data_IF_695861853886
#
_entry.id   IF_695861853886
#
_cell.length_a   1.000
_cell.length_b   1.000
_cell.length_c   1.000
_cell.angle_alpha   90.00
_cell.angle_beta   90.00
_cell.angle_gamma   90.00
#
_symmetry.space_group_name_H-M   'P 1'
#
loop_
_entity.id
_entity.type
_entity.pdbx_description
1 polymer ?
#
# COMPACT_ATOMS: atom_id res chain seq x y z
N UNK A 1 6.55 -27.67 8.10
CA UNK A 1 6.72 -26.24 7.66
C UNK A 1 8.34 -26.41 8.43
N UNK A 2 9.13 -25.49 7.84
CA UNK A 2 10.52 -25.25 8.36
C UNK A 2 10.43 -24.44 9.18
N UNK A 3 11.06 -24.30 10.28
CA UNK A 3 11.53 -23.60 11.27
C UNK A 3 12.53 -22.97 11.52
N UNK A 4 11.95 -21.42 12.18
CA UNK A 4 13.02 -20.15 11.53
C UNK A 4 14.33 -20.22 11.89
N UNK A 5 14.82 -21.65 12.33
CA UNK A 5 16.43 -21.97 12.36
C UNK A 5 16.88 -22.60 11.79
N UNK A 6 15.79 -23.78 10.74
CA UNK A 6 15.97 -23.93 9.79
C UNK A 6 16.83 -22.60 7.96
N UNK A 7 15.79 -21.80 8.46
CA UNK A 7 15.48 -21.08 7.28
C UNK A 7 16.59 -20.10 7.42
N UNK A 8 17.89 -19.89 8.29
CA UNK A 8 18.69 -18.94 8.67
C UNK A 8 20.24 -20.00 7.93
N UNK A 9 19.79 -20.77 7.75
CA UNK A 9 20.48 -21.74 6.83
C UNK A 9 20.70 -21.78 5.41
N UNK A 10 19.53 -20.92 5.27
CA UNK A 10 19.63 -20.83 3.74
C UNK A 10 19.96 -19.60 2.54
N UNK A 11 20.66 -19.04 3.44
CA UNK A 11 22.09 -17.44 2.90
C UNK A 11 21.08 -16.80 2.01
N UNK A 12 21.01 -16.48 1.18
CA UNK A 12 20.97 -15.08 0.50
C UNK A 12 18.82 -15.47 -0.66
N UNK A 13 18.58 -16.74 0.06
CA UNK A 13 17.04 -16.94 -0.11
C UNK A 13 16.49 -17.21 1.53
N UNK A 14 16.97 -17.02 2.50
CA UNK A 14 16.45 -16.78 4.22
C UNK A 14 15.78 -15.86 3.93
N UNK A 15 16.42 -14.56 3.65
CA UNK A 15 15.78 -13.18 4.08
C UNK A 15 13.77 -13.46 3.90
N UNK A 16 13.92 -13.90 2.28
CA UNK A 16 12.23 -13.80 1.31
C UNK A 16 11.89 -15.15 1.74
N UNK A 17 12.23 -16.34 2.22
CA UNK A 17 11.67 -17.15 2.99
C UNK A 17 11.25 -17.23 4.07
N UNK A 18 11.80 -15.81 5.16
CA UNK A 18 10.98 -15.68 6.49
C UNK A 18 10.30 -14.62 6.36
N UNK A 19 10.35 -13.60 5.29
CA UNK A 19 9.59 -12.72 4.98
C UNK A 19 7.81 -13.58 4.51
N UNK A 20 8.36 -13.66 3.41
CA UNK A 20 6.82 -15.22 2.79
C UNK A 20 6.04 -15.63 3.84
N UNK A 21 7.28 -16.58 4.57
CA UNK A 21 6.46 -17.29 5.88
C UNK A 21 5.55 -16.46 6.76
N UNK A 22 5.87 -15.32 7.30
CA UNK A 22 5.93 -14.21 8.23
C UNK A 22 4.48 -13.37 8.18
N UNK A 23 4.98 -12.84 6.89
CA UNK A 23 4.30 -11.32 6.24
C UNK A 23 3.00 -11.73 6.54
N UNK A 24 1.72 -12.60 6.20
CA UNK A 24 0.59 -12.86 6.33
C UNK A 24 0.20 -13.55 8.05
N UNK A 25 1.10 -13.73 8.53
CA UNK A 25 0.52 -14.86 9.52
C UNK A 25 0.98 -14.35 10.87
N UNK A 26 1.97 -12.93 11.01
CA UNK A 26 2.39 -13.08 12.05
C UNK A 26 2.29 -11.09 12.09
N UNK A 27 2.55 -10.74 13.46
CA UNK A 27 2.99 -9.10 13.58
C UNK A 27 4.04 -9.12 12.94
N UNK A 28 4.61 -8.09 12.36
CA UNK A 28 5.86 -7.95 12.08
C UNK A 28 6.81 -7.91 13.05
N UNK A 29 6.81 -7.30 14.26
CA UNK A 29 7.28 -7.35 15.50
C UNK A 29 7.78 -8.27 16.33
N UNK A 30 6.82 -9.39 15.60
CA UNK A 30 7.54 -10.98 16.45
C UNK A 30 8.05 -11.66 15.50
N UNK A 31 9.29 -10.94 14.19
CA UNK A 31 10.03 -11.74 13.59
C UNK A 31 11.26 -10.97 13.10
N UNK A 32 11.42 -9.57 13.84
CA UNK A 32 12.14 -8.74 13.96
C UNK A 32 13.81 -9.10 13.76
N UNK A 33 13.80 -9.89 14.85
CA UNK A 33 15.33 -10.65 15.50
C UNK A 33 16.05 -11.42 14.08
N UNK A 34 15.03 -12.01 13.76
CA UNK A 34 15.30 -13.12 12.63
C UNK A 34 15.81 -12.21 10.99
N UNK A 35 15.01 -11.03 11.31
CA UNK A 35 14.70 -10.09 9.99
C UNK A 35 15.77 -9.25 10.20
N UNK A 36 16.31 -8.79 11.37
CA UNK A 36 18.08 -8.26 11.65
C UNK A 36 19.15 -9.09 11.34
N UNK A 37 18.70 -10.18 11.57
CA UNK A 37 20.01 -11.23 11.65
C UNK A 37 20.68 -11.73 10.21
N UNK A 38 19.45 -11.79 9.11
CA UNK A 38 19.45 -11.87 7.87
C UNK A 38 19.75 -10.45 7.56
N UNK A 39 19.47 -9.28 7.77
CA UNK A 39 20.02 -8.41 6.59
C UNK A 39 21.60 -7.51 6.99
N UNK A 40 21.66 -8.70 8.13
CA UNK A 40 22.94 -8.36 8.85
C UNK A 40 23.90 -9.39 8.21
N UNK A 41 23.50 -10.90 7.63
CA UNK A 41 24.42 -11.92 7.61
C UNK A 41 25.22 -11.20 6.46
N UNK A 42 25.24 -10.36 5.81
CA UNK A 42 25.94 -9.98 4.22
C UNK A 42 25.52 -11.03 3.01
N UNK A 43 24.68 -11.64 3.31
CA UNK A 43 24.28 -12.75 1.84
C UNK A 43 23.31 -12.24 0.99
N UNK A 44 22.93 -10.49 1.35
CA UNK A 44 22.02 -9.76 0.27
C UNK A 44 22.78 -8.75 -0.22
N UNK A 45 22.21 -8.21 -1.76
CA UNK A 45 22.74 -6.98 -1.98
C UNK A 45 21.63 -5.46 -1.68
N UNK A 46 22.18 -4.41 -1.35
CA UNK A 46 21.79 -3.35 -1.07
C UNK A 46 20.06 -2.98 -1.56
N UNK A 47 19.73 -3.35 -3.10
CA UNK A 47 18.99 -3.68 -4.13
C UNK A 47 17.80 -4.80 -3.31
N UNK A 48 18.29 -5.78 -3.32
CA UNK A 48 17.14 -7.41 -2.62
C UNK A 48 17.21 -6.77 -1.09
N UNK A 49 18.10 -5.72 -0.16
CA UNK A 49 17.41 -5.52 0.69
C UNK A 49 16.05 -4.48 0.90
N UNK A 50 16.50 -3.56 -0.28
CA UNK A 50 15.47 -2.22 -0.34
C UNK A 50 14.10 -2.70 -0.67
N UNK A 51 13.87 -4.28 -1.95
CA UNK A 51 13.30 -4.72 -2.01
C UNK A 51 11.69 -5.13 -1.39
N UNK A 52 13.02 -6.12 -0.50
CA UNK A 52 12.43 -6.92 1.01
C UNK A 52 11.61 -5.59 1.46
N UNK A 53 12.32 -5.10 2.47
CA UNK A 53 11.85 -3.83 3.18
C UNK A 53 10.57 -2.96 2.53
N UNK A 54 10.73 -2.62 1.60
CA UNK A 54 10.05 -2.00 0.59
C UNK A 54 8.29 -2.74 0.96
N UNK A 55 8.29 -4.40 0.39
CA UNK A 55 7.48 -5.24 0.70
C UNK A 55 7.20 -5.35 2.10
N UNK A 56 7.94 -5.85 2.89
CA UNK A 56 7.47 -5.49 4.21
C UNK A 56 6.42 -4.10 4.62
N UNK A 57 6.96 -2.93 4.45
CA UNK A 57 6.12 -2.05 5.10
C UNK A 57 5.22 -1.60 4.22
N UNK A 58 5.17 -2.02 3.03
CA UNK A 58 3.57 -1.79 2.30
C UNK A 58 2.72 -3.02 2.28
N UNK A 59 3.26 -4.20 3.15
CA UNK A 59 2.28 -5.50 3.47
C UNK A 59 1.92 -6.44 4.40
N UNK A 60 3.17 -5.77 4.96
CA UNK A 60 3.36 -6.60 6.84
C UNK A 60 2.25 -6.23 7.66
N UNK A 61 1.79 -6.79 8.26
CA UNK A 61 0.62 -6.59 9.35
C UNK A 61 1.57 -6.26 10.69
N UNK A 62 0.96 -4.80 11.01
CA UNK A 62 1.97 -4.61 12.69
C UNK A 62 0.39 -3.69 13.23
N UNK A 63 0.36 -3.67 14.34
CA UNK A 63 -0.17 -2.54 15.37
C UNK A 63 0.61 -1.37 15.95
N UNK A 64 1.80 -1.80 15.11
CA UNK A 64 2.46 -0.55 15.58
C UNK A 64 3.80 -0.60 14.36
N UNK A 65 3.94 -0.02 13.57
CA UNK A 65 4.74 0.61 12.77
C UNK A 65 6.41 1.34 13.05
N UNK A 66 5.61 2.42 13.93
CA UNK A 66 6.44 3.59 14.21
C UNK A 66 7.57 1.96 15.37
N UNK A 67 7.19 1.51 16.31
CA UNK A 67 8.08 0.77 17.31
C UNK A 67 8.99 -0.49 16.11
N UNK A 68 8.30 -1.00 15.10
CA UNK A 68 8.96 -1.95 14.07
C UNK A 68 10.39 -1.19 13.48
N UNK A 69 9.77 -0.01 12.62
CA UNK A 69 10.83 0.94 12.47
C UNK A 69 11.76 1.27 13.41
N UNK A 70 11.37 1.86 14.58
CA UNK A 70 12.52 2.22 15.75
C UNK A 70 13.39 0.81 15.89
N UNK A 71 12.93 -0.32 16.02
CA UNK A 71 13.58 -1.28 16.55
C UNK A 71 14.97 -1.89 15.50
N UNK A 72 14.18 -1.89 14.09
CA UNK A 72 14.96 -2.22 13.08
C UNK A 72 16.49 -1.34 12.90
N UNK A 73 15.99 0.22 13.04
CA UNK A 73 17.38 1.35 13.15
C UNK A 73 18.15 0.95 14.47
N UNK A 74 17.69 0.60 15.36
CA UNK A 74 18.21 0.39 16.09
C UNK A 74 19.48 -0.91 16.34
N UNK A 75 18.80 -1.91 16.11
CA UNK A 75 19.51 -3.00 15.44
C UNK A 75 20.21 -3.10 14.14
N UNK A 76 20.20 -2.15 13.09
CA UNK A 76 20.66 -2.31 11.53
C UNK A 76 20.69 -0.59 11.46
N UNK A 77 21.46 -0.05 12.19
CA UNK A 77 21.65 1.62 11.73
C UNK A 77 21.71 1.63 10.40
N UNK A 78 22.95 1.16 9.32
CA UNK A 78 23.21 0.94 8.61
C UNK A 78 21.75 0.74 7.47
N UNK A 79 20.58 1.43 7.92
CA UNK A 79 19.50 0.64 7.07
C UNK A 79 18.62 1.76 6.83
N UNK A 80 18.86 2.96 7.85
CA UNK A 80 17.87 4.21 8.09
C UNK A 80 18.12 4.56 7.10
N UNK A 81 18.81 5.15 6.37
CA UNK A 81 18.93 5.98 5.22
C UNK A 81 17.74 5.09 3.88
N UNK A 82 18.06 4.08 3.87
CA UNK A 82 17.38 3.26 2.65
C UNK A 82 15.91 3.17 3.15
N UNK A 83 15.76 3.33 4.65
CA UNK A 83 14.31 3.52 5.06
C UNK A 83 13.40 4.52 5.07
N UNK A 84 14.35 5.48 5.33
CA UNK A 84 13.99 7.08 4.80
C UNK A 84 13.07 7.78 3.60
N UNK A 85 14.39 6.79 2.49
CA UNK A 85 14.23 6.84 1.14
C UNK A 85 12.70 5.56 0.64
N UNK A 86 12.59 4.55 1.30
CA UNK A 86 11.46 3.53 1.18
C UNK A 86 10.27 4.94 1.44
N UNK A 87 10.42 5.27 2.71
CA UNK A 87 9.54 6.13 3.27
C UNK A 87 8.55 7.36 2.91
N UNK A 88 9.62 8.50 1.84
CA UNK A 88 9.67 9.30 1.35
C UNK A 88 8.76 8.80 -0.41
N UNK A 89 9.25 7.62 -0.49
CA UNK A 89 9.00 6.49 -1.79
C UNK A 89 7.14 6.68 -1.47
N UNK A 90 7.03 5.88 -0.72
CA UNK A 90 5.57 5.22 0.36
C UNK A 90 4.64 6.22 -0.24
N UNK A 91 4.88 7.75 0.69
CA UNK A 91 4.33 9.00 0.70
C UNK A 91 4.09 9.71 -0.25
N UNK A 92 4.94 9.35 -1.66
CA UNK A 92 4.82 10.03 -2.75
C UNK A 92 3.62 9.13 -2.99
N UNK A 93 3.90 7.78 -3.40
CA UNK A 93 3.13 6.47 -4.18
C UNK A 93 1.37 7.38 -3.51
N UNK A 94 1.26 7.00 -2.18
CA UNK A 94 0.29 7.47 -1.22
C UNK A 94 -0.90 8.97 -1.81
N UNK A 95 0.38 9.68 -1.76
CA UNK A 95 -0.41 11.20 -2.23
C UNK A 95 -0.98 10.89 -4.00
N UNK A 96 -0.23 10.78 -4.45
CA UNK A 96 -0.66 10.32 -5.95
C UNK A 96 -1.49 9.38 -6.19
N UNK A 97 -1.57 8.41 -5.51
CA UNK A 97 -2.84 7.64 -5.45
C UNK A 97 -4.32 8.61 -5.05
N UNK A 98 -4.10 9.34 -3.35
CA UNK A 98 -5.06 10.03 -2.79
C UNK A 98 -5.68 10.84 -4.32
N UNK A 99 -4.79 11.98 -5.16
CA UNK A 99 -4.97 12.76 -5.99
C UNK A 99 -5.96 12.16 -7.02
N UNK A 100 -5.54 10.59 -7.57
CA UNK A 100 -6.02 10.11 -8.45
C UNK A 100 -7.73 9.44 -8.09
N UNK A 101 -7.85 9.47 -6.76
CA UNK A 101 -8.74 8.46 -6.67
C UNK A 101 -9.65 9.79 -6.15
N UNK A 102 -9.28 11.15 -5.57
CA UNK A 102 -10.17 12.41 -5.70
C UNK A 102 -10.81 12.90 -6.84
N UNK A 103 -9.90 12.91 -7.67
CA UNK A 103 -10.14 13.64 -9.05
C UNK A 103 -11.21 12.53 -9.58
N UNK A 104 -11.23 11.12 -9.58
CA UNK A 104 -12.34 10.57 -10.50
C UNK A 104 -13.49 10.34 -9.46
N UNK A 105 -13.14 10.55 -8.49
CA UNK A 105 -14.74 10.85 -7.29
C UNK A 105 -15.14 12.25 -7.48
N UNK A 106 -14.60 13.08 -7.47
CA UNK A 106 -14.67 14.10 -7.25
C UNK A 106 -15.58 14.69 -8.94
N UNK A 107 -14.79 13.95 -10.20
CA UNK A 107 -15.71 13.77 -11.33
C UNK A 107 -16.85 13.44 -11.51
N UNK A 108 -17.36 11.98 -10.95
CA UNK A 108 -18.59 11.33 -10.85
C UNK A 108 -19.37 12.37 -9.83
N UNK A 109 -18.79 12.79 -8.78
CA UNK A 109 -20.35 13.89 -8.27
C UNK A 109 -20.42 14.46 -9.01
N UNK A 110 -19.41 15.30 -9.31
CA UNK A 110 -19.97 16.58 -10.57
C UNK A 110 -20.67 16.08 -11.40
N UNK A 111 -20.48 14.83 -12.27
CA UNK A 111 -21.75 14.54 -13.42
C UNK A 111 -23.14 14.32 -12.59
N UNK A 112 -22.78 13.60 -11.57
CA UNK A 112 -24.13 13.35 -10.62
C UNK A 112 -25.03 14.61 -9.89
N UNK A 113 -24.02 15.93 -9.34
CA UNK A 113 -24.83 16.78 -8.89
C UNK A 113 -25.30 17.83 -10.75
N UNK A 114 -24.67 17.65 -11.57
CA UNK A 114 -25.27 18.12 -12.89
C UNK A 114 -26.31 17.51 -13.11
N UNK A 115 -26.34 16.55 -13.88
CA UNK A 115 -27.39 15.19 -13.54
C UNK A 115 -28.96 15.71 -12.81
N UNK A 116 -28.90 15.89 -11.37
CA UNK A 116 -29.66 16.00 -10.74
C UNK A 116 -30.24 17.80 -11.06
N UNK A 117 -28.97 18.38 -10.90
CA UNK A 117 -29.86 19.98 -11.29
C UNK A 117 -30.59 20.13 -12.84
N UNK A 118 -30.06 19.06 -14.15
CA UNK A 118 -30.46 19.31 -15.33
C UNK A 118 -32.04 18.79 -15.14
N UNK A 119 -31.81 17.50 -14.17
CA UNK A 119 -33.72 16.74 -13.99
C UNK A 119 -35.07 17.88 -13.27
N UNK A 120 -34.15 18.73 -12.32
CA UNK A 120 -35.16 19.81 -11.54
C UNK A 120 -35.34 20.85 -12.49
N UNK A 121 -34.28 21.21 -13.64
CA UNK A 121 -35.18 22.11 -14.72
C UNK A 121 -36.32 21.46 -15.83
N UNK A 122 -36.36 20.24 -15.87
CA UNK A 122 -37.10 19.22 -16.80
C UNK A 122 -36.67 19.26 -18.20
N UNK A 123 -35.02 19.05 -18.21
CA UNK A 123 -34.59 18.72 -19.25
C UNK A 123 -34.31 16.98 -19.10
N UNK A 124 -34.71 16.63 -20.44
CA UNK A 124 -35.20 15.41 -20.97
C UNK A 124 -33.51 14.72 -20.82
N UNK A 125 -34.54 13.15 -20.38
CA UNK A 125 -33.32 12.11 -19.93
C UNK A 125 -32.36 11.79 -20.80
N UNK A 126 -32.55 11.94 -22.14
CA UNK A 126 -31.50 11.94 -23.45
C UNK A 126 -30.64 12.70 -23.44
N UNK A 127 -30.87 13.90 -22.89
CA UNK A 127 -29.58 15.18 -23.17
C UNK A 127 -29.41 15.13 -22.21
N UNK A 128 -29.55 14.32 -20.59
CA UNK A 128 -29.07 14.46 -19.89
C UNK A 128 -27.88 13.27 -19.77
N UNK A 129 -28.66 11.95 -20.14
CA UNK A 129 -27.27 10.96 -20.49
C UNK A 129 -26.44 11.44 -21.63
N UNK A 130 -26.25 12.07 -22.45
CA UNK A 130 -25.58 12.39 -23.55
C UNK A 130 -24.17 13.42 -22.68
N UNK A 131 -25.37 14.13 -21.98
CA UNK A 131 -24.04 15.54 -21.70
C UNK A 131 -23.65 15.09 -20.65
N UNK A 132 -23.45 14.23 -19.78
CA UNK A 132 -22.81 13.98 -18.79
C UNK A 132 -22.46 12.32 -18.62
N UNK A 133 -22.71 11.65 -19.42
CA UNK A 133 -22.13 10.32 -19.93
C UNK A 133 -22.44 9.25 -18.74
N UNK A 134 -23.75 9.51 -17.85
CA UNK A 134 -24.45 8.45 -16.57
C UNK A 134 -25.01 7.31 -17.66
N UNK A 135 -25.00 6.96 -16.96
CA UNK A 135 -26.51 5.79 -17.29
C UNK A 135 -27.37 6.14 -17.03
N UNK A 136 -28.65 5.94 -17.88
CA UNK A 136 -30.12 6.01 -17.78
C UNK A 136 -30.48 5.48 -16.34
N UNK A 137 -30.04 4.18 -16.18
CA UNK A 137 -30.65 3.82 -14.22
C UNK A 137 -29.79 4.56 -13.34
N UNK A 138 -28.60 5.12 -13.76
CA UNK A 138 -28.13 6.12 -12.44
C UNK A 138 -28.95 7.48 -12.32
N UNK A 139 -28.98 7.83 -13.67
CA UNK A 139 -29.85 9.07 -13.97
C UNK A 139 -31.51 9.12 -12.80
N UNK A 140 -31.80 7.64 -13.08
CA UNK A 140 -33.22 7.29 -12.80
C UNK A 140 -33.59 7.21 -11.33
N UNK A 141 -32.39 6.79 -10.67
CA UNK A 141 -31.91 6.31 -9.01
C UNK A 141 -31.93 8.04 -8.69
N UNK A 142 -31.28 9.26 -9.28
CA UNK A 142 -31.65 10.29 -8.57
C UNK A 142 -32.79 11.03 -8.75
N UNK A 143 -34.14 10.57 -9.29
CA UNK A 143 -34.92 11.12 -9.33
C UNK A 143 -36.35 11.03 -7.69
N UNK A 144 -35.55 9.72 -6.81
CA UNK A 144 -36.06 9.66 -5.40
C UNK A 144 -34.94 10.22 -5.15
#
# INVERSE_FOLDING_TARGET
>A
MLSDEEILTHKSIALMELVQKHIRCRDMLDWIPHLVELLNAGYNTAEQRNVVLSYILLNGHTLNLSQFVHQLIEQSPEHETMLMTIAEELEQKGREQGIRQGIEQGREEGKLETARELLRYGVSLDIIVTSTGLSRDKIEALKH
#
